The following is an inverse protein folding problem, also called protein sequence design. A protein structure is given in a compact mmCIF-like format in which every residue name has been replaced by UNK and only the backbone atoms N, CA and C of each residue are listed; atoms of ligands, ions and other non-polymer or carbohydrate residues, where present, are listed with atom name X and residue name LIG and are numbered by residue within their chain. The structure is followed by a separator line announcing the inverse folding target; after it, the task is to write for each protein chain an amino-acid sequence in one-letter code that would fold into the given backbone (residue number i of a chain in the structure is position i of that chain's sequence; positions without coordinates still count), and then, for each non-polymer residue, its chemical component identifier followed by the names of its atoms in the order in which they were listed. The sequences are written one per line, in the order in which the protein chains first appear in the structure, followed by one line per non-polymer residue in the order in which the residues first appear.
data_IF_903746236810
#
_entry.id   IF_903746236810
#
_cell.length_a   1.000
_cell.length_b   1.000
_cell.length_c   1.000
_cell.angle_alpha   90.00
_cell.angle_beta   90.00
_cell.angle_gamma   90.00
#
_symmetry.space_group_name_H-M   'P 1'
#
loop_
_entity.id
_entity.type
_entity.pdbx_description
1 polymer ?
#
# COMPACT_ATOMS: atom_id res chain seq x y z
N UNK A 1 13.41 -7.24 15.74
CA UNK A 1 12.70 -6.10 14.77
C UNK A 1 11.66 -6.55 13.83
N UNK A 2 11.87 -7.53 12.68
CA UNK A 2 11.17 -8.60 12.06
C UNK A 2 9.60 -8.63 12.40
N UNK A 3 9.16 -8.74 13.57
CA UNK A 3 7.95 -9.10 14.32
C UNK A 3 7.42 -8.02 15.04
N UNK A 4 7.66 -7.35 15.02
CA UNK A 4 7.27 -5.77 15.51
C UNK A 4 7.06 -4.91 13.94
N UNK A 5 7.45 -4.91 12.95
CA UNK A 5 7.10 -4.98 11.56
C UNK A 5 5.90 -4.87 10.64
N UNK A 6 5.96 -6.44 11.23
CA UNK A 6 4.59 -7.34 10.76
C UNK A 6 3.36 -6.93 11.38
N UNK A 7 3.67 -7.02 12.88
CA UNK A 7 2.49 -6.33 13.62
C UNK A 7 2.03 -5.26 13.12
N UNK A 8 2.61 -4.16 13.06
CA UNK A 8 2.50 -2.89 12.81
C UNK A 8 1.88 -2.53 11.39
N UNK A 9 2.52 -3.41 10.35
CA UNK A 9 1.82 -2.97 9.13
C UNK A 9 0.76 -4.34 9.15
N UNK A 10 0.43 -5.15 10.27
CA UNK A 10 -0.95 -5.91 9.93
C UNK A 10 -1.80 -4.92 10.75
N UNK A 11 -1.60 -4.55 11.60
CA UNK A 11 -2.47 -3.27 12.24
C UNK A 11 -3.07 -2.35 11.15
N UNK A 12 -2.04 -1.03 10.44
CA UNK A 12 -2.12 -0.13 9.38
C UNK A 12 -3.33 -0.86 8.12
N UNK A 13 -3.29 -2.18 8.14
CA UNK A 13 -4.34 -3.20 6.70
C UNK A 13 -5.41 -3.14 7.39
N UNK A 14 -5.61 -3.48 8.54
CA UNK A 14 -6.76 -4.31 9.38
C UNK A 14 -7.49 -2.55 9.51
N UNK A 15 -6.48 -1.41 9.46
CA UNK A 15 -7.39 -0.07 10.34
C UNK A 15 -7.69 0.54 8.22
N UNK A 16 -6.92 0.22 7.37
CA UNK A 16 -7.55 0.84 5.81
C UNK A 16 -8.68 0.21 5.60
N UNK A 17 -9.12 -1.54 5.83
CA UNK A 17 -9.74 -2.60 5.77
C UNK A 17 -10.76 -1.99 6.59
N UNK A 18 -11.09 -1.44 7.39
CA UNK A 18 -12.11 -1.06 8.33
C UNK A 18 -12.14 0.06 8.07
N UNK A 19 -11.79 1.24 7.75
CA UNK A 19 -12.20 2.70 7.39
C UNK A 19 -12.81 2.72 5.84
N UNK A 20 -12.03 1.53 4.60
CA UNK A 20 -12.63 1.81 3.53
C UNK A 20 -14.43 0.46 3.31
N UNK A 21 -14.60 -0.25 4.35
CA UNK A 21 -15.38 -1.17 4.64
C UNK A 21 -17.06 0.05 5.24
N UNK A 22 -16.10 0.98 6.05
CA UNK A 22 -16.91 2.12 7.11
C UNK A 22 -17.32 2.84 5.73
N UNK A 23 -16.67 3.49 5.38
CA UNK A 23 -16.78 4.65 4.08
C UNK A 23 -17.80 3.77 2.88
N UNK A 24 -17.59 2.43 2.54
CA UNK A 24 -18.49 1.95 1.54
C UNK A 24 -20.14 1.76 2.19
N UNK A 25 -19.89 1.70 3.35
CA UNK A 25 -21.72 1.38 4.22
C UNK A 25 -22.19 2.82 4.14
N UNK A 26 -21.52 3.82 4.32
CA UNK A 26 -22.10 5.21 4.55
C UNK A 26 -22.07 5.75 2.75
N UNK A 27 -22.03 5.61 2.20
CA UNK A 27 -21.45 6.39 0.56
C UNK A 27 -21.10 5.60 -0.04
N UNK A 28 -21.90 5.33 -1.57
CA UNK A 28 -21.29 4.68 -2.80
C UNK A 28 -19.75 5.63 -3.52
N UNK A 29 -18.54 5.35 -3.56
CA UNK A 29 -17.70 5.50 -3.73
C UNK A 29 -17.71 6.49 -5.31
N UNK A 30 -18.18 5.92 -6.92
CA UNK A 30 -18.80 5.88 -7.31
C UNK A 30 -19.95 7.20 -7.63
N UNK A 31 -21.00 7.50 -6.59
CA UNK A 31 -22.11 8.07 -6.85
C UNK A 31 -21.58 9.84 -6.85
N UNK A 32 -20.21 9.99 -5.87
CA UNK A 32 -19.73 10.86 -5.10
C UNK A 32 -18.28 11.70 -6.51
N UNK A 33 -17.94 10.48 -6.51
CA UNK A 33 -16.55 10.71 -7.66
C UNK A 33 -16.84 11.97 -8.29
N UNK A 34 -17.03 12.15 -8.93
CA UNK A 34 -17.46 13.22 -9.77
C UNK A 34 -17.42 14.56 -8.93
N UNK A 35 -17.84 14.96 -7.96
CA UNK A 35 -18.74 15.78 -7.44
C UNK A 35 -16.81 16.26 -6.62
N UNK A 36 -15.95 15.36 -6.22
CA UNK A 36 -15.21 15.56 -5.11
C UNK A 36 -14.18 15.36 -6.36
N UNK A 37 -13.97 15.03 -7.63
CA UNK A 37 -12.91 15.49 -8.52
C UNK A 37 -12.73 16.95 -9.23
N UNK A 38 -13.75 17.63 -9.16
CA UNK A 38 -13.78 18.93 -8.96
C UNK A 38 -13.46 20.07 -8.28
N UNK A 39 -12.91 19.33 -6.72
CA UNK A 39 -12.58 19.93 -5.63
C UNK A 39 -11.15 20.38 -5.95
N UNK A 40 -10.29 21.29 -5.71
CA UNK A 40 -8.58 21.64 -6.52
C UNK A 40 -7.71 20.85 -5.26
N UNK A 41 -8.13 20.66 -4.30
CA UNK A 41 -7.67 20.15 -2.99
C UNK A 41 -7.29 18.87 -3.21
N UNK A 42 -8.83 18.50 -3.70
CA UNK A 42 -9.25 16.70 -3.53
C UNK A 42 -8.32 16.04 -4.57
N UNK A 43 -8.11 16.64 -6.14
CA UNK A 43 -7.04 16.05 -6.95
C UNK A 43 -5.98 16.65 -6.73
N UNK A 44 -5.37 17.38 -6.06
CA UNK A 44 -3.62 17.83 -5.74
C UNK A 44 -3.38 16.56 -4.32
N UNK A 45 -4.32 16.00 -3.46
CA UNK A 45 -4.33 14.91 -2.34
C UNK A 45 -4.56 13.51 -3.61
N UNK A 46 -4.97 13.35 -3.94
CA UNK A 46 -5.20 12.15 -5.12
C UNK A 46 -3.79 11.89 -5.70
N UNK A 47 -3.50 12.84 -6.87
CA UNK A 47 -2.07 12.97 -7.39
C UNK A 47 -0.66 12.67 -6.45
N UNK A 48 -0.94 13.38 -5.11
CA UNK A 48 0.05 12.63 -4.30
C UNK A 48 0.31 12.10 -3.73
N UNK A 49 -0.83 10.88 -3.71
CA UNK A 49 -0.92 9.59 -2.97
C UNK A 49 -0.29 8.71 -3.80
N UNK A 50 -0.87 8.88 -5.48
CA UNK A 50 -0.71 7.82 -6.66
C UNK A 50 0.99 8.38 -7.01
N UNK A 51 1.67 9.33 -7.13
CA UNK A 51 3.06 9.89 -6.96
C UNK A 51 3.25 9.05 -5.63
N UNK A 52 3.33 8.68 -4.91
CA UNK A 52 3.99 8.42 -3.46
C UNK A 52 3.90 6.91 -3.77
N UNK A 53 2.76 6.28 -4.00
CA UNK A 53 2.55 4.84 -4.82
C UNK A 53 3.58 4.36 -5.87
N UNK A 54 3.56 4.98 -6.70
CA UNK A 54 4.96 5.29 -7.67
C UNK A 54 5.82 4.83 -7.40
N UNK A 55 6.60 5.87 -6.40
CA UNK A 55 7.51 5.91 -5.65
C UNK A 55 8.10 4.67 -4.75
N UNK A 56 7.15 3.86 -4.33
CA UNK A 56 7.54 2.58 -3.46
C UNK A 56 7.08 1.75 -4.59
N UNK A 57 6.74 2.13 -5.83
CA UNK A 57 6.42 1.02 -7.16
C UNK A 57 8.28 0.75 -7.46
N UNK A 58 8.89 1.35 -7.95
CA UNK A 58 10.68 1.85 -8.30
C UNK A 58 10.86 1.52 -6.90
N UNK A 59 10.82 1.77 -5.75
CA UNK A 59 11.76 0.99 -4.24
C UNK A 59 11.60 -0.52 -4.90
N UNK A 60 10.52 -1.09 -4.84
CA UNK A 60 10.13 -2.74 -5.13
C UNK A 60 10.33 -3.11 -6.43
N UNK A 61 10.97 -2.48 -7.71
CA UNK A 61 11.24 -2.96 -8.85
C UNK A 61 12.47 -3.04 -8.23
N UNK A 62 13.82 -2.34 -7.91
CA UNK A 62 14.81 -2.10 -7.39
C UNK A 62 15.58 -3.41 -6.49
N UNK A 63 14.33 -3.62 -5.60
CA UNK A 63 15.15 -4.51 -4.59
C UNK A 63 14.45 -6.06 -5.22
N UNK A 64 13.60 -6.40 -5.90
CA UNK A 64 13.00 -7.67 -6.28
C UNK A 64 13.83 -8.25 -7.16
N UNK A 65 14.35 -9.31 -6.55
CA UNK A 65 15.26 -10.13 -7.86
C UNK A 65 14.17 -10.53 -9.05
N UNK A 66 12.91 -10.75 -8.96
CA UNK A 66 12.24 -11.23 -10.18
C UNK A 66 11.56 -10.43 -10.52
N UNK A 67 11.47 -9.19 -11.83
CA UNK A 67 10.93 -8.51 -12.09
C UNK A 67 9.63 -8.88 -12.31
N UNK A 68 9.18 -9.85 -12.32
CA UNK A 68 7.97 -10.05 -12.77
C UNK A 68 7.01 -9.99 -11.36
N UNK A 69 7.20 -10.18 -10.51
CA UNK A 69 6.83 -10.20 -9.46
C UNK A 69 7.03 -8.72 -8.94
N UNK A 70 7.96 -7.69 -9.17
CA UNK A 70 7.69 -6.21 -9.25
C UNK A 70 6.37 -6.02 -9.96
N UNK A 71 6.33 -6.32 -10.95
CA UNK A 71 5.65 -5.67 -12.01
C UNK A 71 4.29 -6.19 -11.61
N UNK A 72 3.98 -7.06 -11.10
CA UNK A 72 2.96 -7.96 -10.47
C UNK A 72 2.20 -6.90 -9.28
N UNK A 73 3.30 -5.96 -8.53
CA UNK A 73 2.73 -5.41 -7.26
C UNK A 73 2.02 -3.79 -7.94
N UNK A 74 2.62 -3.56 -8.94
CA UNK A 74 1.65 -2.47 -9.75
C UNK A 74 0.47 -2.19 -9.31
N UNK A 75 -0.48 -3.38 -10.15
CA UNK A 75 -2.00 -2.92 -9.78
C UNK A 75 -2.72 -3.07 -8.44
N UNK A 76 -1.68 -3.65 -8.19
CA UNK A 76 -1.78 -3.85 -6.32
C UNK A 76 -2.05 -2.40 -5.80
N UNK A 77 -0.41 -1.95 -6.19
CA UNK A 77 -0.82 -0.35 -5.42
C UNK A 77 -1.57 0.37 -6.10
N UNK A 78 -1.81 0.47 -7.33
CA UNK A 78 -2.70 1.23 -8.25
C UNK A 78 -4.35 1.23 -7.13
N UNK A 79 -4.93 -0.01 -7.34
CA UNK A 79 -5.86 -0.26 -6.76
C UNK A 79 -6.14 -0.02 -5.33
N UNK A 80 -5.47 -0.64 -4.71
CA UNK A 80 -5.59 -0.61 -3.32
C UNK A 80 -4.53 0.35 -2.27
N UNK A 81 -3.62 1.13 -2.69
CA UNK A 81 -2.64 2.04 -2.42
C UNK A 81 -2.19 1.41 -0.97
N UNK A 82 -1.93 2.32 -0.04
CA UNK A 82 -1.92 1.88 1.41
C UNK A 82 -2.21 0.41 1.69
N UNK A 83 -3.42 0.29 1.33
CA UNK A 83 -3.27 -1.98 1.77
C UNK A 83 -2.66 -2.15 1.16
N UNK A 84 -2.20 -2.31 -0.08
CA UNK A 84 -0.83 -2.51 -1.14
C UNK A 84 0.53 -2.59 -0.26
N UNK A 85 0.62 -1.49 0.05
CA UNK A 85 1.89 -0.97 0.78
C UNK A 85 2.23 -1.90 1.65
N UNK A 86 1.29 -2.12 2.81
CA UNK A 86 1.24 -2.29 3.91
C UNK A 86 1.36 -4.27 3.71
N UNK A 87 0.73 -5.22 2.66
CA UNK A 87 0.72 -6.16 2.30
C UNK A 87 2.19 -6.25 1.48
N UNK A 88 2.90 -5.88 0.85
CA UNK A 88 4.21 -5.45 0.21
C UNK A 88 5.24 -5.99 1.31
N UNK A 89 4.93 -4.80 2.51
CA UNK A 89 5.96 -4.71 3.63
C UNK A 89 5.66 -6.01 4.39
N UNK A 90 4.65 -6.91 4.52
CA UNK A 90 4.79 -8.26 5.39
C UNK A 90 5.07 -9.08 4.02
N UNK A 91 5.02 -9.30 3.15
CA UNK A 91 5.38 -9.82 2.17
C UNK A 91 6.80 -9.91 1.85
N UNK A 92 7.40 -8.67 1.98
CA UNK A 92 8.87 -8.48 1.86
C UNK A 92 9.52 -9.29 3.37
N UNK A 93 9.00 -8.90 4.10
CA UNK A 93 9.87 -9.52 5.64
C UNK A 93 9.59 -10.73 5.39
N UNK A 94 8.22 -11.36 5.28
CA UNK A 94 8.25 -13.30 5.01
C UNK A 94 9.64 -13.47 3.89
N UNK A 95 9.38 -13.19 2.78
CA UNK A 95 10.67 -13.74 1.88
C UNK A 95 12.13 -13.48 2.40
N UNK A 96 12.46 -12.63 3.23
CA UNK A 96 13.72 -11.93 3.46
C UNK A 96 13.71 -12.18 4.60
N UNK A 97 13.57 -13.74 5.30
CA UNK A 97 13.63 -14.17 6.39
C UNK A 97 15.13 -13.55 7.08
N UNK A 98 16.10 -14.37 6.01
CA UNK A 98 17.54 -14.74 6.60
C UNK A 98 18.52 -12.85 6.95
N UNK A 99 17.44 -11.97 5.97
CA UNK A 99 18.18 -10.33 6.01
C UNK A 99 17.71 -10.12 7.25
N UNK A 100 16.84 -10.14 8.06
CA UNK A 100 16.33 -10.11 9.76
C UNK A 100 16.77 -10.59 10.26
N UNK A 101 17.39 -11.75 10.80
CA UNK A 101 18.09 -12.67 11.33
C UNK A 101 19.36 -12.50 11.61
N UNK A 102 20.07 -11.88 10.79
CA UNK A 102 21.54 -11.49 10.48
C UNK A 102 22.01 -9.67 11.49
N UNK A 103 20.95 -8.84 11.17
CA UNK A 103 20.68 -7.92 12.35
C UNK A 103 20.30 -7.94 13.76
N UNK A 104 20.10 -9.15 14.21
CA UNK A 104 19.72 -9.21 15.49
C UNK A 104 20.95 -10.46 15.96
N UNK A 105 22.54 -10.49 15.69
CA UNK A 105 23.34 -11.03 16.05
C UNK A 105 24.36 -9.95 16.23
#
# INVERSE_FOLDING_TARGET
MRKVIISINLILFLAMVYTTLWASFQINLFDELESYIDMPWFRATLIDFYINQFVIWIFVLWNERKRLVAFAWLPVFICFGSMGTTLYAIFFCFKNKNLFKRETL
#
